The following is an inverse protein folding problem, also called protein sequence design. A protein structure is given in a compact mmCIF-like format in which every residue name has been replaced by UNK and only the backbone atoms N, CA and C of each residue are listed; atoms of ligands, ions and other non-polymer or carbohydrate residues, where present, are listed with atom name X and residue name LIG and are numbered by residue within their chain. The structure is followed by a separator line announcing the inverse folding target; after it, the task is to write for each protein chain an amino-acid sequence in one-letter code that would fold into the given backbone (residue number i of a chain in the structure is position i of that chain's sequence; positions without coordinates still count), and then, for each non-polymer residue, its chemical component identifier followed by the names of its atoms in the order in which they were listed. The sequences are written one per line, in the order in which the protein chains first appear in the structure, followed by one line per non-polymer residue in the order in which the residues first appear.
data_IF_227070292764
#
_entry.id   IF_227070292764
#
_cell.length_a   1.000
_cell.length_b   1.000
_cell.length_c   1.000
_cell.angle_alpha   90.00
_cell.angle_beta   90.00
_cell.angle_gamma   90.00
#
_symmetry.space_group_name_H-M   'P 1'
#
loop_
_entity.id
_entity.type
_entity.pdbx_description
1 polymer ?
#
# COMPACT_ATOMS: atom_id res chain seq x y z
N UNK A 1 -8.96 -3.91 30.67
CA UNK A 1 -10.27 -2.71 30.08
C UNK A 1 -11.35 -3.81 30.56
N UNK A 2 -11.86 -5.09 30.00
CA UNK A 2 -12.81 -5.54 30.21
C UNK A 2 -13.37 -5.77 31.98
N UNK A 3 -13.01 -6.27 32.66
CA UNK A 3 -13.43 -6.41 34.09
C UNK A 3 -13.39 -5.05 34.68
N UNK A 4 -12.58 -3.68 34.66
CA UNK A 4 -12.83 -2.36 34.93
C UNK A 4 -13.94 -1.77 34.09
N UNK A 5 -14.57 -1.80 33.07
CA UNK A 5 -15.51 -1.68 32.44
C UNK A 5 -16.56 -2.56 33.04
N UNK A 6 -17.13 -3.35 33.59
CA UNK A 6 -17.85 -4.17 33.97
C UNK A 6 -18.44 -3.25 35.64
N UNK A 7 -16.98 -3.04 36.44
CA UNK A 7 -16.74 -2.35 37.52
C UNK A 7 -17.03 -0.81 37.50
N UNK A 8 -17.54 0.01 36.44
CA UNK A 8 -18.43 0.90 36.68
C UNK A 8 -16.93 2.33 35.76
N UNK A 9 -15.97 1.82 34.73
CA UNK A 9 -15.73 2.62 34.68
C UNK A 9 -15.62 2.97 33.36
N UNK A 10 -15.34 4.36 32.62
CA UNK A 10 -15.81 4.78 31.53
C UNK A 10 -14.99 3.63 30.04
N UNK A 11 -15.25 3.32 29.24
CA UNK A 11 -15.22 2.51 27.74
C UNK A 11 -14.29 2.96 27.17
N UNK A 12 -14.36 4.86 27.61
CA UNK A 12 -13.60 5.62 26.44
C UNK A 12 -11.90 4.94 26.76
N UNK A 13 -12.16 4.57 25.26
CA UNK A 13 -10.33 4.48 24.56
C UNK A 13 -9.37 5.51 25.31
N UNK A 14 -9.49 6.78 25.83
CA UNK A 14 -8.28 7.26 26.21
C UNK A 14 -8.64 7.10 27.79
N UNK A 15 -9.57 6.51 28.35
CA UNK A 15 -10.17 6.53 29.84
C UNK A 15 -9.26 5.04 30.80
N UNK A 16 -9.09 5.02 32.23
CA UNK A 16 -8.17 4.74 33.29
C UNK A 16 -8.50 3.15 32.79
N UNK A 17 -9.62 2.54 32.48
CA UNK A 17 -9.84 0.86 32.14
C UNK A 17 -9.04 0.79 30.80
N UNK A 18 -9.08 1.30 29.56
CA UNK A 18 -8.45 1.09 28.51
C UNK A 18 -6.37 1.43 29.38
N UNK A 19 -6.25 2.34 29.56
CA UNK A 19 -4.78 2.80 29.99
C UNK A 19 -4.31 1.62 31.01
N UNK A 20 -5.00 0.64 31.33
CA UNK A 20 -3.82 -1.14 32.18
C UNK A 20 -3.38 -1.73 30.87
N UNK A 21 -4.19 -1.33 29.51
CA UNK A 21 -3.42 -2.15 28.48
C UNK A 21 -2.25 -2.36 28.05
N UNK A 22 -1.54 -3.45 28.13
CA UNK A 22 0.17 -3.50 27.88
C UNK A 22 -0.07 -3.62 25.96
N UNK A 23 0.72 -2.26 25.94
CA UNK A 23 0.83 -2.14 24.21
C UNK A 23 -0.05 -1.30 23.48
N UNK A 24 -1.05 -0.42 24.22
CA UNK A 24 -1.83 -0.02 23.69
C UNK A 24 -1.62 1.56 22.74
N UNK A 25 -0.66 1.80 22.73
CA UNK A 25 0.33 2.93 22.27
C UNK A 25 1.14 2.06 20.87
N UNK A 26 0.86 0.95 20.83
CA UNK A 26 1.81 0.27 19.83
C UNK A 26 0.82 0.03 18.71
N UNK A 27 0.92 -0.17 17.82
CA UNK A 27 0.85 -0.98 16.44
C UNK A 27 1.10 -2.22 16.54
N UNK A 28 0.29 -4.12 16.94
CA UNK A 28 0.33 -5.14 16.90
C UNK A 28 0.97 -5.83 15.76
N UNK A 29 1.12 -6.48 15.68
CA UNK A 29 1.16 -6.98 13.79
C UNK A 29 1.80 -8.70 14.38
N UNK A 30 1.15 -9.54 13.37
CA UNK A 30 1.88 -10.93 13.46
C UNK A 30 2.20 -11.33 11.99
N UNK A 31 3.20 -11.81 11.86
CA UNK A 31 3.99 -11.92 9.82
C UNK A 31 3.75 -13.67 10.15
N UNK A 32 2.90 -14.21 9.63
CA UNK A 32 2.79 -15.57 8.81
C UNK A 32 3.33 -15.86 7.45
N UNK A 33 3.68 -17.69 7.77
CA UNK A 33 4.27 -18.00 6.34
C UNK A 33 3.45 -18.70 5.24
N UNK A 34 3.78 -18.89 4.33
CA UNK A 34 3.03 -19.88 3.64
C UNK A 34 2.90 -21.25 4.02
N UNK A 35 4.26 -21.87 5.09
CA UNK A 35 3.84 -22.73 5.53
C UNK A 35 2.66 -23.10 6.75
N UNK A 36 2.50 -21.83 7.92
CA UNK A 36 1.55 -21.69 8.76
C UNK A 36 0.18 -21.89 8.07
N UNK A 37 0.31 -21.13 7.00
CA UNK A 37 -1.14 -21.26 6.30
C UNK A 37 -1.60 -22.77 5.99
N UNK A 38 -0.60 -23.31 5.18
CA UNK A 38 -0.52 -24.64 4.70
C UNK A 38 -1.49 -25.51 5.45
N UNK A 39 -0.49 -25.24 6.65
CA UNK A 39 -0.90 -26.52 8.06
C UNK A 39 -1.95 -25.89 8.85
N UNK A 40 -2.30 -24.83 8.78
CA UNK A 40 -4.03 -24.05 9.25
C UNK A 40 -5.13 -24.93 8.02
N UNK A 41 -4.69 -24.93 6.95
CA UNK A 41 -5.63 -25.29 5.67
C UNK A 41 -5.81 -27.03 6.16
N UNK A 42 -4.92 -27.78 6.19
CA UNK A 42 -4.71 -29.08 6.62
C UNK A 42 -4.97 -29.43 7.79
N UNK A 43 -5.35 -28.45 8.57
CA UNK A 43 -5.45 -29.01 10.46
C UNK A 43 -4.61 -29.68 10.55
N UNK A 44 -2.87 -29.65 10.51
CA UNK A 44 -1.59 -29.91 10.66
C UNK A 44 -0.94 -28.98 12.06
N UNK A 45 -0.54 -29.75 12.59
CA UNK A 45 -0.18 -29.38 13.79
C UNK A 45 1.50 -28.51 13.36
N UNK A 46 1.54 -27.27 14.42
CA UNK A 46 2.42 -26.11 14.45
C UNK A 46 3.76 -26.37 15.10
N UNK A 47 4.61 -25.97 15.03
CA UNK A 47 6.09 -26.21 15.85
C UNK A 47 6.44 -24.92 16.04
N UNK A 48 6.71 -24.48 17.23
CA UNK A 48 6.99 -23.07 17.42
C UNK A 48 8.63 -23.62 17.68
N UNK A 49 9.61 -22.36 16.92
CA UNK A 49 10.96 -22.67 17.66
C UNK A 49 11.49 -21.32 18.80
N UNK A 50 12.82 -21.78 19.27
CA UNK A 50 13.36 -21.06 19.80
C UNK A 50 13.92 -20.28 19.36
N UNK A 51 14.20 -18.90 19.53
CA UNK A 51 15.37 -18.14 18.46
C UNK A 51 16.65 -18.15 18.28
N UNK A 52 16.89 -18.68 19.13
CA UNK A 52 18.58 -18.78 19.65
C UNK A 52 19.32 -19.99 19.11
N UNK A 53 18.50 -21.15 19.65
CA UNK A 53 18.84 -22.15 19.23
C UNK A 53 17.93 -23.38 17.65
N UNK A 54 16.40 -22.63 17.76
CA UNK A 54 16.02 -23.07 16.80
C UNK A 54 15.17 -24.90 17.08
N UNK A 55 15.28 -25.17 17.79
CA UNK A 55 14.86 -26.65 18.77
C UNK A 55 13.48 -25.83 18.90
N UNK A 56 12.75 -27.22 18.65
CA UNK A 56 11.54 -27.14 18.99
C UNK A 56 10.99 -26.70 20.36
N UNK A 57 10.02 -25.72 20.54
CA UNK A 57 9.83 -25.69 21.81
C UNK A 57 7.85 -26.31 22.04
N UNK A 58 7.58 -25.73 20.93
CA UNK A 58 5.92 -25.90 21.71
C UNK A 58 5.28 -26.58 20.15
N UNK A 59 4.36 -27.68 20.49
CA UNK A 59 3.59 -28.15 19.69
C UNK A 59 2.18 -27.52 19.75
N UNK A 60 1.73 -26.72 18.20
CA UNK A 60 0.19 -26.26 18.91
C UNK A 60 -0.68 -26.53 17.84
N UNK A 61 -2.10 -26.77 17.79
CA UNK A 61 -2.56 -26.61 16.78
C UNK A 61 -2.70 -25.67 15.80
N UNK A 62 -2.45 -25.55 14.40
CA UNK A 62 -2.05 -24.44 13.38
C UNK A 62 -3.65 -23.84 13.71
N UNK A 63 -4.93 -24.74 13.33
CA UNK A 63 -6.14 -23.90 13.50
C UNK A 63 -6.53 -23.01 14.68
N UNK A 64 -6.58 -23.55 15.55
CA UNK A 64 -6.87 -22.86 17.29
C UNK A 64 -5.84 -22.05 17.18
N UNK A 65 -4.61 -22.26 16.66
CA UNK A 65 -4.19 -20.78 16.73
C UNK A 65 -4.27 -19.15 16.21
N UNK A 66 -4.83 -19.84 14.62
CA UNK A 66 -5.21 -18.80 14.10
C UNK A 66 -6.43 -18.32 14.29
N UNK A 67 -7.25 -19.33 14.66
CA UNK A 67 -8.57 -18.98 15.17
C UNK A 67 -8.25 -17.92 16.82
N UNK A 68 -7.65 -18.00 17.22
CA UNK A 68 -6.94 -16.95 18.45
C UNK A 68 -6.76 -15.72 17.49
N UNK A 69 -5.73 -15.46 16.84
CA UNK A 69 -5.56 -14.38 16.00
C UNK A 69 -6.79 -13.95 15.48
N UNK A 70 -7.09 -14.38 14.72
CA UNK A 70 -8.62 -13.69 14.35
C UNK A 70 -10.21 -13.50 15.58
N UNK A 71 -9.85 -14.13 16.49
CA UNK A 71 -11.02 -13.55 17.23
C UNK A 71 -10.09 -12.36 17.98
N UNK A 72 -8.95 -11.78 18.28
CA UNK A 72 -8.29 -11.33 18.83
C UNK A 72 -8.24 -10.37 18.19
N UNK A 73 -7.78 -9.90 16.91
CA UNK A 73 -8.33 -9.10 15.64
C UNK A 73 -9.81 -8.28 15.82
N UNK A 74 -10.31 -9.40 15.75
CA UNK A 74 -12.18 -8.96 15.43
C UNK A 74 -12.38 -8.56 17.15
N UNK A 75 -12.02 -8.52 18.50
CA UNK A 75 -11.88 -7.93 19.22
C UNK A 75 -11.35 -6.87 19.42
N UNK A 76 -10.49 -6.15 19.55
CA UNK A 76 -9.82 -5.64 19.42
C UNK A 76 -8.95 -4.58 18.60
N UNK A 77 -9.13 -4.81 17.05
CA UNK A 77 -8.10 -4.69 15.92
C UNK A 77 -7.11 -4.69 15.83
N UNK A 78 -6.47 -5.53 16.83
CA UNK A 78 -4.82 -5.87 16.80
C UNK A 78 -5.05 -7.54 16.88
N UNK A 79 -3.83 -8.44 16.24
CA UNK A 79 -2.44 -7.89 15.70
C UNK A 79 -3.16 -7.97 13.94
N UNK A 80 -2.67 -6.55 13.64
CA UNK A 80 -2.76 -6.70 11.99
C UNK A 80 -1.99 -7.95 11.32
N UNK A 81 -1.79 -8.71 10.11
CA UNK A 81 -1.38 -9.70 9.70
C UNK A 81 -1.06 -9.57 8.55
N UNK A 82 0.64 -9.72 8.18
CA UNK A 82 1.38 -9.43 7.36
C UNK A 82 1.86 -10.97 6.73
N UNK A 83 1.84 -11.31 5.48
CA UNK A 83 2.85 -12.14 4.87
C UNK A 83 3.71 -12.42 4.66
N UNK A 84 4.83 -13.08 5.69
CA UNK A 84 6.43 -13.16 5.29
C UNK A 84 6.95 -13.66 3.67
N UNK A 85 6.43 -14.82 3.45
CA UNK A 85 6.49 -15.37 2.38
C UNK A 85 6.45 -14.74 0.98
N UNK A 86 5.36 -13.60 0.96
CA UNK A 86 4.75 -13.16 0.37
C UNK A 86 5.89 -11.88 0.05
N UNK A 87 6.07 -11.02 1.22
CA UNK A 87 6.65 -9.68 1.26
C UNK A 87 7.99 -10.02 0.96
N UNK A 88 8.47 -11.27 1.29
CA UNK A 88 9.95 -11.42 0.75
C UNK A 88 10.79 -11.90 -0.76
N UNK A 89 9.21 -12.55 -1.18
CA UNK A 89 8.71 -12.94 -2.44
C UNK A 89 8.79 -12.02 -3.61
N UNK A 90 8.50 -10.99 -3.01
CA UNK A 90 8.36 -9.67 -4.28
C UNK A 90 9.73 -8.55 -3.71
N UNK A 91 10.34 -9.12 -2.50
CA UNK A 91 11.60 -8.00 -2.04
C UNK A 91 12.48 -7.71 -3.25
N UNK A 92 12.53 -6.44 -3.38
CA UNK A 92 13.59 -5.92 -4.50
C UNK A 92 15.73 -6.40 -4.06
N UNK A 93 15.80 -6.23 -2.93
CA UNK A 93 16.93 -6.00 -2.43
C UNK A 93 17.10 -7.42 -0.95
N UNK A 94 16.73 -8.54 -1.50
CA UNK A 94 16.84 -9.62 -0.23
C UNK A 94 18.50 -10.23 -0.16
N UNK A 95 19.49 -9.75 -0.98
CA UNK A 95 20.54 -9.79 -1.08
C UNK A 95 21.27 -8.90 0.14
N UNK A 96 20.23 -7.76 0.08
CA UNK A 96 20.96 -6.56 1.15
C UNK A 96 20.47 -7.43 2.48
N UNK A 97 19.45 -8.29 2.72
CA UNK A 97 19.00 -8.43 4.30
C UNK A 97 17.44 -8.33 4.01
N UNK A 98 16.63 -9.35 5.11
CA UNK A 98 15.25 -10.12 4.73
C UNK A 98 14.61 -8.76 5.13
N UNK A 99 13.45 -8.28 5.04
CA UNK A 99 12.21 -7.66 5.31
C UNK A 99 11.27 -8.65 6.41
N UNK A 100 12.26 -7.94 7.70
CA UNK A 100 12.13 -8.30 9.50
C UNK A 100 10.52 -7.39 9.32
N UNK A 101 10.16 -6.34 9.54
CA UNK A 101 8.93 -5.79 9.63
C UNK A 101 8.13 -4.50 8.89
N UNK A 102 7.45 -4.03 8.93
CA UNK A 102 6.86 -3.15 8.40
C UNK A 102 6.99 -1.52 9.09
N UNK A 103 6.44 -0.44 8.35
CA UNK A 103 6.22 0.44 8.91
C UNK A 103 4.97 0.66 10.21
N UNK A 104 4.74 1.58 10.94
CA UNK A 104 3.38 1.81 11.22
C UNK A 104 2.14 1.47 11.05
N UNK A 105 1.82 2.09 9.50
CA UNK A 105 0.91 1.75 9.01
C UNK A 105 1.30 0.99 7.75
N UNK A 106 1.95 -0.28 8.32
CA UNK A 106 1.57 -1.70 7.08
C UNK A 106 1.89 -1.35 5.60
N UNK A 107 2.69 -0.45 5.33
CA UNK A 107 2.46 -0.51 3.73
C UNK A 107 4.00 -0.14 3.10
N UNK A 108 5.06 0.23 3.87
CA UNK A 108 6.30 0.04 3.55
C UNK A 108 6.77 -0.76 3.95
N UNK A 109 7.01 -2.00 2.86
CA UNK A 109 8.04 -3.17 3.31
C UNK A 109 9.23 -3.40 2.97
N UNK A 110 10.71 -2.82 3.50
CA UNK A 110 11.91 -2.63 2.92
C UNK A 110 13.19 -2.84 4.00
N UNK A 111 14.22 -2.34 3.80
CA UNK A 111 15.72 -2.94 4.57
C UNK A 111 14.96 -2.13 5.72
N UNK A 112 15.79 -2.83 6.81
CA UNK A 112 15.51 -2.20 8.32
C UNK A 112 16.41 -0.85 7.86
N UNK A 113 16.32 0.14 9.31
CA UNK A 113 16.68 1.55 8.91
C UNK A 113 16.77 1.78 7.66
N UNK A 114 15.78 2.40 6.99
CA UNK A 114 15.00 3.20 5.84
C UNK A 114 14.12 4.00 6.15
N UNK A 115 14.12 5.25 5.55
CA UNK A 115 13.34 6.32 5.18
C UNK A 115 12.10 5.87 4.04
N UNK A 116 11.07 6.87 3.95
CA UNK A 116 10.25 6.84 2.98
C UNK A 116 9.78 7.94 2.54
N UNK A 117 9.83 8.42 1.10
CA UNK A 117 9.96 9.10 0.88
C UNK A 117 8.51 9.56 0.11
N UNK A 118 7.42 10.24 0.61
CA UNK A 118 5.94 9.85 0.55
C UNK A 118 5.40 11.07 -0.36
N UNK A 119 4.60 10.69 -1.02
CA UNK A 119 3.55 11.46 -2.21
C UNK A 119 2.13 10.58 -2.35
N UNK A 120 1.26 11.21 -2.99
CA UNK A 120 -0.21 10.99 -3.40
C UNK A 120 -0.66 11.59 -4.30
N UNK A 121 -1.36 11.44 -5.55
CA UNK A 121 -1.82 11.90 -6.19
C UNK A 121 -3.72 11.83 -6.35
N UNK A 122 -3.96 12.68 -6.27
CA UNK A 122 -5.39 12.94 -6.43
C UNK A 122 -6.22 12.03 -7.72
N UNK A 123 -6.89 10.97 -7.72
CA UNK A 123 -7.20 10.46 -8.64
C UNK A 123 -8.44 10.94 -9.63
N UNK A 124 -9.66 11.68 -9.08
CA UNK A 124 -10.48 12.28 -9.40
C UNK A 124 -9.98 12.94 -10.37
N UNK A 125 -9.17 13.81 -10.49
CA UNK A 125 -8.44 15.03 -11.37
C UNK A 125 -8.11 14.34 -12.43
N UNK A 126 -7.86 12.87 -12.46
CA UNK A 126 -7.89 12.45 -13.99
C UNK A 126 -9.58 11.79 -14.92
N UNK A 127 -10.34 12.36 -14.08
CA UNK A 127 -11.51 12.03 -14.80
C UNK A 127 -11.81 13.18 -16.01
N UNK A 128 -12.34 12.75 -17.02
CA UNK A 128 -12.92 13.61 -18.08
C UNK A 128 -14.18 12.90 -18.96
N UNK A 129 -14.70 13.89 -19.46
CA UNK A 129 -15.81 13.67 -20.37
C UNK A 129 -15.34 12.61 -21.07
N UNK A 130 -15.51 11.40 -21.41
CA UNK A 130 -15.87 10.46 -22.80
C UNK A 130 -17.52 9.97 -23.45
N UNK A 131 -17.20 9.41 -24.64
CA UNK A 131 -18.33 9.37 -25.70
C UNK A 131 -19.29 9.02 -24.55
N UNK A 132 -20.70 9.69 -25.33
CA UNK A 132 -21.91 9.18 -24.74
C UNK A 132 -22.43 9.75 -23.68
N UNK A 133 -21.36 10.56 -22.72
CA UNK A 133 -21.68 10.93 -21.50
C UNK A 133 -20.99 9.40 -20.22
N UNK A 134 -20.23 8.90 -20.83
CA UNK A 134 -19.25 8.52 -20.15
C UNK A 134 -18.10 9.01 -19.67
N UNK A 135 -17.94 8.65 -18.07
CA UNK A 135 -16.70 9.26 -17.71
C UNK A 135 -15.14 8.73 -18.13
N UNK A 136 -14.15 9.37 -18.56
CA UNK A 136 -12.79 8.61 -19.06
C UNK A 136 -11.60 8.65 -18.38
N UNK A 137 -10.72 7.92 -18.23
CA UNK A 137 -9.60 8.58 -17.36
C UNK A 137 -8.31 8.69 -18.04
N UNK A 138 -8.08 9.96 -18.16
CA UNK A 138 -6.77 10.17 -18.84
C UNK A 138 -5.23 10.05 -18.17
N UNK A 139 -5.30 9.13 -18.90
CA UNK A 139 -3.94 8.05 -18.53
C UNK A 139 -2.64 9.06 -18.88
N UNK A 140 -2.47 9.70 -19.76
CA UNK A 140 -1.30 10.50 -20.15
C UNK A 140 -1.19 11.75 -18.98
N UNK A 141 -2.32 12.55 -18.49
CA UNK A 141 -2.17 13.33 -17.59
C UNK A 141 -1.94 12.61 -16.31
N UNK A 142 -2.11 11.41 -15.92
CA UNK A 142 -1.75 10.45 -14.57
C UNK A 142 -0.54 10.01 -15.03
N UNK A 143 0.24 9.55 -16.09
CA UNK A 143 1.68 9.24 -16.09
C UNK A 143 2.46 10.43 -15.85
N UNK A 144 2.12 11.59 -16.31
CA UNK A 144 3.07 12.72 -16.55
C UNK A 144 3.04 13.72 -14.91
N UNK A 145 1.64 13.27 -14.11
CA UNK A 145 1.65 13.85 -12.40
C UNK A 145 2.89 12.80 -11.67
N UNK A 146 2.20 11.16 -12.16
CA UNK A 146 3.34 10.31 -11.41
C UNK A 146 4.74 10.75 -11.79
N UNK A 147 5.17 10.56 -13.23
CA UNK A 147 6.91 11.19 -13.43
C UNK A 147 7.13 12.55 -12.48
N UNK A 148 6.42 13.45 -12.41
CA UNK A 148 6.28 14.98 -12.13
C UNK A 148 6.54 14.45 -10.54
N UNK A 149 5.71 14.09 -9.50
CA UNK A 149 5.89 13.48 -8.47
C UNK A 149 7.14 12.68 -8.15
N UNK A 150 7.50 11.49 -8.73
CA UNK A 150 8.27 11.28 -8.34
C UNK A 150 9.93 11.37 -8.48
N UNK A 151 10.14 12.26 -9.49
CA UNK A 151 11.47 13.30 -9.88
C UNK A 151 11.52 13.97 -8.15
N UNK A 152 10.77 14.58 -7.70
CA UNK A 152 10.48 15.56 -7.32
C UNK A 152 10.83 14.81 -5.68
N UNK A 153 10.54 13.52 -5.35
CA UNK A 153 10.79 12.72 -4.40
C UNK A 153 12.21 12.23 -4.63
N UNK A 154 12.60 11.56 -5.91
CA UNK A 154 14.10 11.69 -6.07
C UNK A 154 14.80 12.53 -5.35
N UNK A 155 14.63 14.00 -6.05
CA UNK A 155 15.45 14.92 -5.84
C UNK A 155 15.64 15.12 -3.94
N UNK A 156 14.70 15.39 -3.28
CA UNK A 156 13.92 15.27 -1.74
C UNK A 156 14.79 14.16 -0.96
N UNK A 157 15.66 13.23 -1.87
CA UNK A 157 16.22 12.01 -0.77
C UNK A 157 17.07 12.74 -0.24
N UNK A 158 18.34 13.50 -1.28
CA UNK A 158 19.36 14.05 -0.99
C UNK A 158 19.47 15.49 -0.43
N UNK A 159 18.35 16.21 -0.50
CA UNK A 159 17.49 17.28 0.38
C UNK A 159 17.01 17.14 2.08
N UNK A 160 16.95 15.92 2.28
CA UNK A 160 16.64 14.81 3.25
C UNK A 160 17.32 15.35 4.70
N UNK A 161 16.51 15.80 6.20
CA UNK A 161 17.65 15.27 6.98
C UNK A 161 16.85 14.39 7.69
N UNK A 162 18.00 13.09 8.03
CA UNK A 162 17.62 11.70 8.62
C UNK A 162 17.86 11.81 10.42
N UNK A 163 17.03 10.77 11.13
CA UNK A 163 16.88 11.04 12.63
C UNK A 163 18.54 10.30 12.93
N UNK A 164 19.01 9.06 12.32
CA UNK A 164 19.98 8.08 12.46
C UNK A 164 21.55 8.38 11.27
N UNK A 165 22.46 8.05 11.61
CA UNK A 165 23.48 7.33 10.58
C UNK A 165 23.37 6.24 9.71
N UNK A 166 22.43 5.59 10.05
CA UNK A 166 21.74 4.16 9.88
C UNK A 166 20.97 4.60 8.18
N UNK A 167 19.78 5.50 8.84
CA UNK A 167 19.00 5.95 8.12
C UNK A 167 19.18 6.30 6.65
N UNK A 168 20.05 7.53 7.41
CA UNK A 168 21.04 8.54 6.16
C UNK A 168 21.23 7.95 5.10
N UNK A 169 22.22 6.80 5.54
CA UNK A 169 23.28 5.84 4.62
C UNK A 169 22.14 4.70 3.89
N UNK A 170 21.52 4.52 4.45
CA UNK A 170 20.39 3.43 3.78
C UNK A 170 19.43 3.81 2.57
N UNK A 171 18.87 5.38 3.01
CA UNK A 171 18.41 5.94 2.11
C UNK A 171 18.87 6.54 0.86
N UNK A 172 20.64 6.50 1.40
CA UNK A 172 20.66 7.27 0.18
C UNK A 172 21.08 6.22 -0.81
N UNK A 173 21.62 5.04 -0.19
CA UNK A 173 22.54 3.77 -1.21
C UNK A 173 20.96 3.10 -1.59
N UNK A 174 19.82 3.13 -1.38
CA UNK A 174 18.68 2.42 -1.50
C UNK A 174 17.69 2.99 -2.27
N UNK A 175 17.28 4.50 -2.26
CA UNK A 175 16.69 5.54 -2.34
C UNK A 175 15.53 4.92 -2.59
N UNK A 176 15.24 4.59 -1.33
CA UNK A 176 13.29 4.23 -1.71
C UNK A 176 12.32 5.66 -1.52
N UNK A 177 11.48 4.96 -2.48
CA UNK A 177 10.16 5.91 -2.46
C UNK A 177 8.83 5.36 -2.37
N UNK A 178 7.74 6.53 -1.89
CA UNK A 178 6.66 5.63 -2.20
C UNK A 178 5.72 6.63 -2.64
N UNK A 179 5.87 6.71 -4.25
CA UNK A 179 4.31 7.39 -4.73
C UNK A 179 3.30 6.73 -4.31
N UNK A 180 2.16 7.31 -4.23
CA UNK A 180 0.61 6.43 -4.11
C UNK A 180 -0.15 7.57 -4.57
N UNK A 181 -1.70 7.37 -4.30
CA UNK A 181 -3.01 7.60 -5.06
C UNK A 181 -3.89 7.92 -3.69
N UNK A 182 -4.69 8.73 -3.50
CA UNK A 182 -6.35 8.54 -3.28
C UNK A 182 -7.38 8.64 -3.42
N UNK A 183 -8.73 8.55 -3.28
CA UNK A 183 -9.19 8.67 -3.34
C UNK A 183 -10.19 7.24 -4.30
N UNK A 184 -9.96 6.16 -4.57
CA UNK A 184 -10.55 4.97 -5.30
C UNK A 184 -11.49 4.77 -5.72
N UNK A 185 -12.24 5.26 -4.13
CA UNK A 185 -13.96 4.64 -4.25
C UNK A 185 -14.72 5.74 -4.55
N UNK A 186 -13.96 7.26 -4.57
CA UNK A 186 -14.23 8.17 -5.26
C UNK A 186 -14.94 7.81 -6.99
N UNK A 187 -13.59 7.83 -7.23
CA UNK A 187 -13.73 7.54 -9.07
C UNK A 187 -14.19 6.36 -9.16
N UNK A 188 -14.24 5.03 -8.86
CA UNK A 188 -15.43 4.51 -8.81
C UNK A 188 -16.57 4.52 -8.67
N UNK A 189 -17.26 5.57 -7.84
CA UNK A 189 -18.38 5.33 -7.80
C UNK A 189 -18.69 6.66 -8.03
N UNK A 190 -18.18 7.86 -9.26
CA UNK A 190 -18.43 8.88 -10.17
C UNK A 190 -18.65 7.88 -11.63
N UNK A 191 -17.40 6.64 -11.79
CA UNK A 191 -17.52 6.58 -12.99
C UNK A 191 -19.07 5.01 -13.15
N UNK A 192 -19.69 5.53 -12.02
CA UNK A 192 -20.84 4.11 -11.76
C UNK A 192 -20.45 2.81 -11.89
N UNK A 193 -19.24 2.73 -10.87
CA UNK A 193 -18.93 1.19 -11.05
C UNK A 193 -19.14 0.98 -9.53
N UNK A 194 -19.30 -0.12 -8.92
CA UNK A 194 -19.54 -0.97 -7.77
C UNK A 194 -18.18 -1.11 -7.29
N UNK A 195 -17.51 -0.73 -5.97
CA UNK A 195 -16.50 -1.06 -5.51
C UNK A 195 -16.35 -2.60 -5.14
N UNK A 196 -16.82 -3.94 -5.47
CA UNK A 196 -16.92 -5.28 -5.23
C UNK A 196 -17.07 -5.16 -6.32
N UNK A 197 -17.32 -4.76 -7.97
CA UNK A 197 -17.28 -5.78 -9.42
C UNK A 197 -16.18 -5.99 -9.70
N UNK A 198 -16.28 -7.09 -10.63
CA UNK A 198 -14.64 -7.28 -11.42
C UNK A 198 -14.30 -6.35 -11.78
N UNK A 199 -15.69 -5.18 -12.33
CA UNK A 199 -14.76 -3.99 -13.50
C UNK A 199 -13.94 -3.33 -12.30
N UNK A 200 -14.51 -3.09 -10.84
CA UNK A 200 -13.88 -2.09 -9.81
C UNK A 200 -12.28 -2.78 -10.10
N UNK A 201 -12.46 -3.86 -9.16
CA UNK A 201 -11.03 -4.65 -9.10
C UNK A 201 -10.20 -4.44 -10.52
N UNK A 202 -10.72 -5.11 -11.70
CA UNK A 202 -9.76 -4.72 -12.74
C UNK A 202 -9.33 -3.12 -13.16
N UNK A 203 -10.16 -2.24 -12.95
CA UNK A 203 -9.76 -0.41 -12.90
C UNK A 203 -8.91 -0.60 -11.68
N UNK A 204 -9.34 -0.63 -10.54
CA UNK A 204 -7.79 -0.45 -9.40
C UNK A 204 -6.77 -1.15 -9.73
N UNK A 205 -6.56 -2.24 -9.93
CA UNK A 205 -5.31 -3.23 -10.50
C UNK A 205 -5.04 -2.70 -11.95
N UNK A 206 -5.24 -1.91 -12.79
CA UNK A 206 -4.91 -1.16 -13.82
C UNK A 206 -4.26 0.40 -13.43
N UNK A 207 -4.88 1.08 -12.90
CA UNK A 207 -4.40 1.79 -12.16
C UNK A 207 -3.43 1.87 -11.57
N UNK A 208 -3.34 0.96 -10.51
CA UNK A 208 -1.98 0.83 -9.91
C UNK A 208 -0.78 0.38 -10.33
N UNK A 209 -1.33 -0.65 -11.80
CA UNK A 209 0.18 -0.95 -12.68
C UNK A 209 0.38 0.19 -13.62
N UNK A 210 -0.13 1.29 -14.23
CA UNK A 210 -0.05 2.18 -14.52
C UNK A 210 1.03 2.71 -13.49
N UNK A 211 0.36 4.15 -12.16
CA UNK A 211 1.29 4.26 -11.66
C UNK A 211 2.69 3.76 -11.19
N UNK A 212 2.99 2.24 -11.08
CA UNK A 212 4.35 1.67 -10.44
C UNK A 212 4.79 1.40 -11.53
N UNK A 213 4.73 0.94 -12.69
CA UNK A 213 5.16 0.79 -13.92
C UNK A 213 5.96 1.62 -14.61
N UNK A 214 5.16 2.85 -14.58
CA UNK A 214 5.68 4.20 -14.91
C UNK A 214 6.55 4.86 -13.85
N UNK A 215 6.67 4.61 -12.46
CA UNK A 215 7.35 5.13 -11.60
C UNK A 215 8.53 4.36 -11.89
N UNK A 216 8.57 2.94 -12.17
CA UNK A 216 10.31 2.09 -12.29
C UNK A 216 10.66 2.88 -13.52
N UNK A 217 9.43 2.80 -14.50
CA UNK A 217 10.13 3.13 -15.89
C UNK A 217 11.05 4.51 -15.84
N UNK A 218 10.39 5.34 -14.94
CA UNK A 218 11.36 6.83 -15.00
C UNK A 218 12.58 6.63 -13.95
N UNK A 219 12.21 5.51 -13.12
CA UNK A 219 14.12 5.19 -12.74
C UNK A 219 14.97 4.78 -13.09
N UNK A 220 14.21 3.95 -13.92
CA UNK A 220 15.22 3.70 -15.14
C UNK A 220 15.49 4.28 -15.96
N UNK A 221 15.13 6.07 -16.49
CA UNK A 221 15.93 6.35 -17.04
C UNK A 221 16.54 7.23 -16.30
N UNK A 222 16.52 7.70 -14.76
CA UNK A 222 17.28 8.47 -14.15
C UNK A 222 18.61 7.50 -13.94
N UNK A 223 18.33 5.94 -14.17
CA UNK A 223 19.59 5.04 -13.85
C UNK A 223 20.53 5.70 -15.22
N UNK A 224 19.85 5.85 -16.25
CA UNK A 224 20.95 5.85 -17.54
C UNK A 224 21.13 7.05 -17.43
N UNK A 225 21.39 7.98 -16.73
CA UNK A 225 21.65 9.18 -16.45
C UNK A 225 22.71 9.37 -14.96
N UNK A 226 21.90 9.25 -14.48
CA UNK A 226 22.81 9.52 -12.87
C UNK A 226 23.50 7.82 -12.35
N UNK A 227 23.29 6.73 -12.40
CA UNK A 227 23.58 5.52 -12.42
C UNK A 227 22.24 5.14 -11.21
N UNK A 228 22.09 3.43 -10.91
CA UNK A 228 21.34 2.96 -10.49
C UNK A 228 22.00 3.29 -9.09
N UNK A 229 20.63 2.79 -7.99
CA UNK A 229 20.92 2.91 -6.77
C UNK A 229 22.59 2.27 -6.22
N UNK A 230 22.92 2.72 -5.29
CA UNK A 230 24.16 1.38 -4.98
C UNK A 230 24.33 0.40 -4.65
N UNK A 231 23.12 0.06 -3.73
CA UNK A 231 23.00 -1.93 -3.98
C UNK A 231 22.43 -2.34 -5.34
N UNK A 232 22.65 -1.85 -6.11
CA UNK A 232 21.76 -2.13 -7.25
C UNK A 232 22.24 -3.60 -7.84
N UNK A 233 23.78 -3.55 -8.09
CA UNK A 233 24.75 -4.34 -8.84
C UNK A 233 24.61 -5.97 -7.72
N UNK A 234 24.46 -5.62 -6.63
CA UNK A 234 24.40 -7.00 -5.65
C UNK A 234 23.02 -7.47 -5.45
N UNK A 235 21.96 -6.84 -5.62
CA UNK A 235 20.57 -7.04 -6.60
C UNK A 235 20.34 -7.01 -7.34
N UNK A 236 20.89 -7.14 -8.53
CA UNK A 236 20.28 -7.11 -10.06
C UNK A 236 19.30 -8.14 -10.42
N UNK A 237 19.52 -9.44 -9.97
CA UNK A 237 18.55 -10.41 -10.34
C UNK A 237 17.53 -10.30 -9.85
N UNK A 238 17.26 -10.34 -8.07
CA UNK A 238 16.11 -10.49 -7.86
C UNK A 238 15.42 -9.39 -8.04
N UNK A 239 16.07 -8.10 -8.05
CA UNK A 239 15.08 -6.90 -8.60
C UNK A 239 14.57 -6.90 -9.96
N UNK A 240 15.31 -7.31 -11.35
CA UNK A 240 15.07 -7.92 -12.40
C UNK A 240 13.53 -8.72 -12.57
N UNK A 241 14.06 -10.19 -11.72
CA UNK A 241 13.09 -10.77 -11.37
C UNK A 241 11.44 -10.34 -10.70
N UNK A 242 11.74 -9.51 -9.39
CA UNK A 242 10.55 -8.77 -9.15
C UNK A 242 9.84 -7.87 -9.88
N UNK A 243 10.36 -7.15 -11.68
CA UNK A 243 9.92 -6.49 -12.16
C UNK A 243 9.09 -7.14 -13.28
N UNK A 244 9.78 -8.36 -13.27
CA UNK A 244 8.76 -9.64 -14.52
C UNK A 244 8.03 -10.05 -13.74
N UNK A 245 8.06 -10.07 -12.53
CA UNK A 245 6.61 -10.84 -11.92
C UNK A 245 5.74 -9.11 -11.65
N UNK A 246 5.79 -7.90 -11.63
CA UNK A 246 5.05 -6.87 -11.83
C UNK A 246 4.48 -6.92 -13.37
N UNK A 247 5.42 -6.91 -14.05
CA UNK A 247 5.03 -7.50 -15.50
C UNK A 247 4.08 -8.12 -15.85
N UNK A 248 4.20 -9.45 -15.62
CA UNK A 248 3.14 -10.63 -15.40
C UNK A 248 2.05 -10.54 -14.94
N UNK A 249 1.60 -9.88 -13.69
CA UNK A 249 0.30 -9.30 -13.08
C UNK A 249 -0.34 -8.47 -13.67
N UNK A 250 0.52 -7.26 -14.65
CA UNK A 250 -0.36 -6.62 -14.92
C UNK A 250 -0.49 -6.90 -16.47
N UNK A 251 0.05 -7.89 -16.82
CA UNK A 251 -0.26 -8.21 -18.78
C UNK A 251 -1.99 -9.76 -17.94
N UNK A 252 -1.54 -10.03 -16.80
CA UNK A 252 -2.90 -10.86 -16.09
C UNK A 252 -3.95 -10.18 -15.91
N UNK A 253 -4.30 -9.26 -15.67
CA UNK A 253 -5.40 -8.27 -15.14
C UNK A 253 -6.71 -8.83 -16.56
N UNK A 254 -7.84 -8.41 -15.92
CA UNK A 254 -8.82 -9.06 -16.17
C UNK A 254 -9.47 -7.75 -17.83
N UNK A 255 -8.89 -8.33 -18.69
CA UNK A 255 -9.20 -7.62 -19.80
C UNK A 255 -10.51 -7.41 -20.30
N UNK A 256 -11.77 -8.70 -19.93
CA UNK A 256 -12.49 -8.45 -20.61
C UNK A 256 -13.94 -7.58 -19.59
N UNK A 257 -13.49 -7.14 -18.36
CA UNK A 257 -14.08 -6.53 -17.44
C UNK A 257 -12.84 -5.00 -17.20
N UNK A 258 -11.77 -4.60 -18.02
CA UNK A 258 -10.92 -3.76 -17.83
C UNK A 258 -11.43 -2.83 -18.92
N UNK A 259 -11.86 -1.60 -18.81
CA UNK A 259 -11.47 -0.36 -19.51
C UNK A 259 -9.67 -0.66 -20.51
N UNK A 260 -10.28 -0.88 -21.75
CA UNK A 260 -9.04 -1.50 -22.85
C UNK A 260 -7.96 -0.24 -22.82
N UNK A 261 -8.22 1.34 -23.04
CA UNK A 261 -7.31 1.59 -22.67
C UNK A 261 -6.34 1.86 -21.39
N UNK A 262 -6.89 1.60 -20.41
CA UNK A 262 -6.26 1.09 -19.15
C UNK A 262 -5.77 -0.19 -19.12
N UNK A 263 -6.04 -0.97 -19.82
CA UNK A 263 -5.61 -2.60 -19.20
C UNK A 263 -4.07 -2.37 -20.48
N UNK A 264 -4.59 -1.40 -21.20
CA UNK A 264 -3.14 -1.66 -23.12
C UNK A 264 -1.77 -0.35 -21.70
N UNK A 265 -2.34 0.52 -21.08
CA UNK A 265 -1.33 1.51 -20.82
C UNK A 265 -0.18 0.71 -19.65
N UNK A 266 -1.59 -0.19 -18.85
CA UNK A 266 -0.80 -1.26 -17.31
C UNK A 266 0.35 -1.83 -18.22
N UNK A 267 -0.05 -2.38 -19.28
CA UNK A 267 0.84 -3.44 -19.95
C UNK A 267 2.30 -2.36 -20.60
N UNK A 268 1.92 -1.40 -21.70
CA UNK A 268 2.65 -0.48 -21.73
C UNK A 268 3.68 -0.29 -20.90
N UNK A 269 2.80 0.51 -19.41
CA UNK A 269 4.53 1.05 -18.32
C UNK A 269 5.23 -0.39 -18.21
N UNK A 270 4.78 -0.94 -17.75
CA UNK A 270 5.13 -2.09 -17.39
C UNK A 270 6.48 -2.93 -18.47
N UNK A 271 6.14 -3.25 -19.64
CA UNK A 271 7.10 -3.54 -20.54
C UNK A 271 8.30 -2.69 -20.66
N UNK A 272 8.05 -1.41 -20.71
CA UNK A 272 8.90 -0.34 -20.65
C UNK A 272 9.67 -0.27 -19.31
N UNK A 273 8.99 -0.18 -18.57
CA UNK A 273 9.89 -0.29 -17.24
C UNK A 273 10.56 -1.54 -17.25
N UNK A 274 10.65 -2.89 -17.54
CA UNK A 274 11.72 -3.74 -17.28
C UNK A 274 12.26 -3.73 -18.75
N UNK A 275 12.30 -3.03 -20.23
CA UNK A 275 13.06 -3.29 -20.95
C UNK A 275 13.73 -1.84 -20.90
N UNK A 276 13.71 -1.14 -19.93
CA UNK A 276 14.79 0.17 -19.54
C UNK A 276 15.21 -0.18 -18.61
N UNK A 277 14.82 -0.74 -17.57
CA UNK A 277 15.74 -1.65 -16.18
C UNK A 277 16.30 -2.32 -16.44
N UNK A 278 16.63 -3.66 -17.60
CA UNK A 278 16.98 -4.43 -18.01
C UNK A 278 18.52 -3.93 -18.42
N UNK A 279 18.33 -2.94 -18.61
CA UNK A 279 19.64 -2.30 -20.05
C UNK A 279 20.77 -1.26 -18.54
N UNK A 280 19.55 -0.46 -18.20
CA UNK A 280 20.37 0.94 -17.25
C UNK A 280 20.16 0.63 -15.40
N UNK A 281 19.66 -0.29 -15.46
CA UNK A 281 19.09 -0.93 -13.68
C UNK A 281 18.14 0.38 -13.24
N UNK A 282 18.00 0.54 -12.37
CA UNK A 282 16.77 1.45 -11.59
C UNK A 282 17.36 2.23 -10.41
N UNK A 283 16.60 3.52 -10.25
CA UNK A 283 17.83 4.57 -9.82
C UNK A 283 17.27 4.52 -8.04
N UNK A 284 16.14 3.87 -7.93
CA UNK A 284 15.22 3.45 -6.71
C UNK A 284 15.09 2.37 -6.82
N UNK A 285 15.80 1.43 -4.95
CA UNK A 285 15.38 0.02 -4.99
C UNK A 285 13.62 0.01 -5.20
N UNK A 286 12.71 1.25 -4.30
CA UNK A 286 11.63 0.97 -4.33
C UNK A 286 10.64 1.82 -4.63
N UNK A 287 9.39 2.27 -5.55
CA UNK A 287 9.15 3.16 -5.76
C UNK A 287 7.93 3.84 -5.70
N UNK A 288 7.08 3.11 -5.32
CA UNK A 288 5.69 2.81 -4.77
C UNK A 288 4.79 2.36 -3.37
N UNK A 289 4.04 3.16 -3.19
CA UNK A 289 3.74 2.93 -1.65
C UNK A 289 2.11 3.39 -1.84
N UNK A 290 1.17 2.94 -1.41
CA UNK A 290 -0.39 3.25 -0.93
C UNK A 290 -0.33 3.19 0.46
N UNK A 291 0.07 4.71 0.99
CA UNK A 291 -0.22 4.87 2.29
C UNK A 291 -1.36 5.46 2.87
N UNK A 292 -2.17 5.39 4.06
CA UNK A 292 -3.16 6.00 4.43
C UNK A 292 -3.21 7.48 3.72
N UNK A 293 -3.97 8.32 3.49
CA UNK A 293 -3.63 9.74 3.28
C UNK A 293 -4.76 10.27 3.81
N UNK A 294 -5.05 9.84 5.49
CA UNK A 294 -5.97 10.75 6.17
C UNK A 294 -6.15 12.30 6.24
N UNK A 295 -4.85 12.80 6.60
CA UNK A 295 -4.39 14.06 6.69
C UNK A 295 -4.58 15.34 5.15
N UNK A 296 -4.03 14.17 3.98
CA UNK A 296 -3.75 15.00 2.66
C UNK A 296 -4.81 14.61 2.00
N UNK A 297 -5.63 13.48 2.11
CA UNK A 297 -6.37 13.66 1.38
C UNK A 297 -7.93 14.87 1.82
N UNK A 298 -8.00 14.85 3.11
CA UNK A 298 -9.07 16.34 3.40
C UNK A 298 -8.21 17.31 2.59
N UNK A 299 -6.63 17.80 2.62
CA UNK A 299 -6.40 18.68 1.88
C UNK A 299 -6.59 18.86 0.18
N UNK A 300 -6.54 17.80 -0.25
CA UNK A 300 -7.08 17.53 -1.24
C UNK A 300 -8.43 17.10 -2.49
N UNK A 301 -9.32 17.73 -0.81
CA UNK A 301 -10.88 17.00 -1.56
C UNK A 301 -11.16 15.90 -1.89
N UNK A 302 -10.82 14.51 -1.22
CA UNK A 302 -10.94 13.53 -1.15
C UNK A 302 -12.31 13.71 -0.74
N UNK A 303 -13.43 12.61 -1.08
CA UNK A 303 -14.43 12.03 -1.11
C UNK A 303 -14.28 10.67 0.40
N UNK A 304 -13.56 10.00 -0.57
CA UNK A 304 -12.74 8.65 -0.04
C UNK A 304 -10.86 8.81 0.50
N UNK A 305 -11.13 8.24 1.28
CA UNK A 305 -9.39 8.60 1.85
C UNK A 305 -8.57 7.54 0.89
N UNK A 306 -7.34 7.14 0.61
CA UNK A 306 -6.37 6.28 0.30
C UNK A 306 -7.06 5.39 -0.87
N UNK A 307 -7.06 4.01 -0.46
CA UNK A 307 -7.97 3.08 -1.18
C UNK A 307 -9.03 2.17 -0.80
N UNK A 308 -9.64 3.34 0.22
CA UNK A 308 -10.66 2.47 0.78
C UNK A 308 -11.95 3.37 0.00
N UNK A 309 -13.26 2.39 0.60
CA UNK A 309 -14.30 2.37 -0.28
C UNK A 309 -15.12 3.51 0.65
N UNK A 310 -16.23 4.50 0.37
CA UNK A 310 -16.42 5.32 1.48
C UNK A 310 -17.13 4.66 2.58
N UNK A 311 -16.93 5.13 4.12
CA UNK A 311 -17.35 4.59 5.30
C UNK A 311 -18.55 4.78 5.60
N UNK A 312 -18.97 5.98 4.87
CA UNK A 312 -19.94 6.82 5.12
C UNK A 312 -20.58 8.13 5.12
N UNK A 313 -21.57 7.76 3.98
CA UNK A 313 -22.03 9.14 3.18
C UNK A 313 -22.36 10.53 3.58
N UNK A 314 -21.87 10.84 5.58
CA UNK A 314 -22.21 11.33 6.03
C UNK A 314 -21.56 11.27 7.46
N UNK A 315 -20.23 12.14 7.46
CA UNK A 315 -19.26 11.63 8.63
C UNK A 315 -19.11 13.19 9.54
N UNK A 316 -18.76 12.77 11.05
CA UNK A 316 -18.45 14.26 11.91
C UNK A 316 -17.37 13.84 12.07
N UNK A 317 -15.87 15.15 12.09
CA UNK A 317 -14.90 14.98 12.64
C UNK A 317 -14.88 16.27 13.74
N UNK A 318 -14.47 15.17 15.04
CA UNK A 318 -14.34 15.68 16.36
C UNK A 318 -12.93 16.47 16.31
N UNK A 319 -13.07 18.31 16.35
CA UNK A 319 -12.01 19.05 16.31
C UNK A 319 -11.26 18.87 17.79
N UNK A 320 -9.86 18.81 17.66
CA UNK A 320 -8.70 19.15 19.03
C UNK A 320 -9.35 20.16 19.93
N UNK A 321 -10.06 21.28 19.20
CA UNK A 321 -10.22 22.76 20.40
C UNK A 321 -11.77 22.02 20.63
N UNK A 322 -12.17 21.21 20.22
CA UNK A 322 -13.87 20.84 20.39
C UNK A 322 -14.82 20.97 19.30
N UNK A 323 -16.03 20.83 18.94
CA UNK A 323 -17.06 20.70 18.23
C UNK A 323 -16.60 19.66 17.40
N UNK A 324 -17.69 19.49 16.54
CA UNK A 324 -17.72 18.77 15.23
C UNK A 324 -17.74 19.48 13.71
N UNK A 325 -17.23 18.70 12.64
CA UNK A 325 -17.22 19.56 11.53
C UNK A 325 -17.95 18.81 10.44
N UNK A 326 -19.39 18.83 9.74
CA UNK A 326 -20.01 17.81 8.86
C UNK A 326 -19.04 17.34 7.85
N UNK A 327 -18.75 16.37 7.38
CA UNK A 327 -18.29 16.17 5.99
C UNK A 327 -19.40 15.45 5.47
N UNK A 328 -19.81 15.89 3.64
CA UNK A 328 -20.41 14.94 2.83
C UNK A 328 -20.45 14.83 1.59
N UNK A 329 -20.35 13.23 1.53
CA UNK A 329 -19.30 12.91 0.13
C UNK A 329 -20.50 13.52 -1.09
N UNK A 330 -19.41 14.69 -1.90
CA UNK A 330 -20.01 15.46 -2.89
C UNK A 330 -20.18 14.47 -3.85
N UNK A 331 -19.25 13.54 -4.27
CA UNK A 331 -19.49 12.34 -5.20
C UNK A 331 -20.96 11.77 -5.35
N UNK A 332 -21.33 11.69 -4.28
CA UNK A 332 -23.08 10.52 -5.13
C UNK A 332 -23.84 11.37 -5.20
N UNK A 333 -24.35 12.79 -5.79
CA UNK A 333 -25.12 13.07 -6.62
C UNK A 333 -24.62 13.17 -7.99
N UNK A 334 -23.31 13.14 -8.45
CA UNK A 334 -23.02 12.86 -10.09
C UNK A 334 -23.15 11.30 -9.97
N UNK A 335 -22.82 10.51 -9.04
CA UNK A 335 -22.88 9.24 -9.09
C UNK A 335 -24.65 8.73 -9.41
N UNK A 336 -25.53 9.28 -8.92
CA UNK A 336 -26.81 9.57 -9.01
C UNK A 336 -26.92 9.96 -10.36
N UNK A 337 -26.79 10.75 -10.80
CA UNK A 337 -27.10 11.43 -12.30
C UNK A 337 -26.45 10.64 -13.06
N UNK A 338 -25.12 9.86 -12.90
CA UNK A 338 -25.06 9.37 -13.90
C UNK A 338 -25.57 7.55 -14.26
N UNK A 339 -26.38 7.22 -12.87
CA UNK A 339 -26.66 6.00 -12.79
C UNK A 339 -28.50 6.34 -13.57
N UNK A 340 -28.56 7.14 -13.12
CA UNK A 340 -30.08 8.10 -13.88
C UNK A 340 -31.29 7.89 -12.98
N UNK A 341 -30.63 8.28 -11.67
CA UNK A 341 -31.85 8.60 -10.51
C UNK A 341 -32.04 9.74 -10.81
#
# INVERSE_FOLDING_TARGET
AHALIAAGYPADFNGEAYRTIAGQNSNNSVRVTDDFLHAVEAGAPWQTRMRTTGEVCEMLDAKTLWRTVAESAWSCADPGVQYDSTINRWHTCPNSGKINASNPCSEYMFLDDTACNLSSVNLTKFLRPGAEGELGFDVEGFRSACRTFFVAQEILVDLSSYPTQNIAKNSHDYRPLGLGYANLGSLLMLMGVPYDSDRGRAIAASITAIMCGHAYAASAEMAASKGAFNGFAKNREPMLRVMEMHREAAHAIDRDNCPKALYEAACEDWDRAVELGAVSGYRNAQATVLAPTGTIGLLMDCDTTGVEPDFALVKFKKLAGGGYFKIVNQSVPAALQKLGY
#
